data_IF_045248831426
#
_entry.id   IF_045248831426
#
_cell.length_a   1.000
_cell.length_b   1.000
_cell.length_c   1.000
_cell.angle_alpha   90.00
_cell.angle_beta   90.00
_cell.angle_gamma   90.00
#
_symmetry.space_group_name_H-M   'P 1'
#
loop_
_entity.id
_entity.type
_entity.pdbx_description
1 polymer ?
#
# COMPACT_ATOMS: atom_id res chain seq x y z
N UNK A 1 2.51 -3.50 23.71
CA UNK A 1 2.39 -3.40 21.81
C UNK A 1 0.86 -3.56 21.49
N UNK A 2 0.48 -3.91 20.66
CA UNK A 2 -1.02 -3.95 19.96
C UNK A 2 -1.58 -5.18 20.40
N UNK A 3 -1.38 -6.69 20.68
CA UNK A 3 -1.33 -7.91 21.51
C UNK A 3 -1.60 -7.48 22.76
N UNK A 4 -0.02 -6.96 23.32
CA UNK A 4 -0.75 -6.59 24.96
C UNK A 4 -1.90 -5.93 25.45
N UNK A 5 -2.12 -4.77 24.20
CA UNK A 5 -3.54 -3.79 24.59
C UNK A 5 -4.83 -4.61 24.21
N UNK A 6 -4.64 -5.12 22.88
CA UNK A 6 -5.96 -6.01 22.64
C UNK A 6 -6.13 -6.97 23.73
N UNK A 7 -5.19 -7.71 23.96
CA UNK A 7 -5.50 -8.99 24.96
C UNK A 7 -6.21 -8.50 26.31
N UNK A 8 -5.61 -7.10 26.92
CA UNK A 8 -6.51 -6.63 27.66
C UNK A 8 -7.75 -5.89 27.82
N UNK A 9 -8.21 -5.66 26.30
CA UNK A 9 -9.95 -5.77 26.04
C UNK A 9 -10.55 -6.83 25.93
N UNK A 10 -10.04 -7.84 25.46
CA UNK A 10 -10.32 -9.27 25.38
C UNK A 10 -10.70 -9.72 27.01
N UNK A 11 -9.51 -9.74 27.29
CA UNK A 11 -9.73 -10.49 29.31
C UNK A 11 -10.88 -9.56 29.80
N UNK A 12 -10.79 -8.51 29.52
CA UNK A 12 -12.02 -7.37 30.45
C UNK A 12 -12.98 -7.79 30.23
N UNK A 13 -13.52 -7.65 28.81
CA UNK A 13 -14.48 -7.48 28.02
C UNK A 13 -15.73 -9.56 27.88
N UNK A 14 -14.37 -9.93 27.36
CA UNK A 14 -14.66 -11.79 27.45
C UNK A 14 -14.83 -12.32 28.80
N UNK A 15 -13.83 -12.17 29.80
CA UNK A 15 -13.02 -12.20 31.24
C UNK A 15 -12.75 -13.59 30.59
N UNK A 16 -11.60 -13.91 29.53
CA UNK A 16 -10.62 -15.11 29.31
C UNK A 16 -9.45 -14.22 29.88
N UNK A 17 -8.75 -15.72 30.56
CA UNK A 17 -7.56 -15.86 30.67
C UNK A 17 -6.59 -14.62 30.08
N UNK A 18 -5.31 -13.56 30.84
CA UNK A 18 -5.14 -12.65 29.63
C UNK A 18 -3.94 -13.85 28.84
N UNK A 19 -3.27 -14.69 29.06
CA UNK A 19 -2.98 -15.74 28.38
C UNK A 19 -2.80 -15.83 27.43
N UNK A 20 -4.21 -16.53 27.33
CA UNK A 20 -5.03 -17.11 26.42
C UNK A 20 -5.57 -16.00 25.19
N UNK A 21 -5.81 -14.81 26.14
CA UNK A 21 -6.41 -13.98 24.84
C UNK A 21 -4.80 -13.50 24.09
N UNK A 22 -3.94 -13.06 24.63
CA UNK A 22 -3.03 -12.90 24.17
C UNK A 22 -2.10 -13.87 23.29
N UNK A 23 -2.15 -15.55 23.71
CA UNK A 23 -2.17 -16.12 22.86
C UNK A 23 -2.81 -15.85 20.95
N UNK A 24 -4.21 -15.76 21.55
CA UNK A 24 -5.12 -15.63 20.77
C UNK A 24 -5.05 -14.43 19.45
N UNK A 25 -4.83 -13.58 19.72
CA UNK A 25 -4.32 -12.36 18.87
C UNK A 25 -2.82 -12.84 18.56
N UNK A 26 -2.00 -13.27 19.06
CA UNK A 26 -0.88 -12.89 18.46
C UNK A 26 -0.56 -14.38 17.26
N UNK A 27 -1.61 -15.45 17.55
CA UNK A 27 -1.85 -16.23 16.51
C UNK A 27 -2.64 -15.49 15.37
N UNK A 28 -3.56 -14.90 15.68
CA UNK A 28 -4.78 -13.71 14.44
C UNK A 28 -3.84 -13.25 14.07
N UNK A 29 -2.30 -12.12 14.13
CA UNK A 29 -1.91 -11.73 13.80
C UNK A 29 -1.10 -11.94 12.56
N UNK A 30 -0.41 -13.23 13.33
CA UNK A 30 0.46 -14.03 12.75
C UNK A 30 0.04 -14.94 11.77
N UNK A 31 -1.56 -15.04 11.61
CA UNK A 31 -2.62 -15.90 10.67
C UNK A 31 -2.67 -14.55 9.40
N UNK A 32 -3.28 -13.68 9.69
CA UNK A 32 -3.55 -12.01 9.15
C UNK A 32 -2.24 -11.99 8.27
N UNK A 33 -0.86 -12.01 8.82
CA UNK A 33 0.18 -11.34 8.12
C UNK A 33 0.91 -12.57 7.35
N UNK A 34 0.20 -14.00 7.37
CA UNK A 34 0.76 -15.19 6.27
C UNK A 34 -0.07 -14.86 5.47
N UNK A 35 -1.11 -14.81 5.62
CA UNK A 35 -2.34 -14.93 4.62
C UNK A 35 -2.24 -13.67 3.74
N UNK A 36 -2.25 -12.52 3.61
CA UNK A 36 -1.73 -11.44 3.42
C UNK A 36 -0.21 -11.37 2.61
N UNK A 37 1.15 -12.21 3.38
CA UNK A 37 1.60 -12.37 2.59
C UNK A 37 2.02 -13.21 1.35
N UNK A 38 1.49 -14.43 1.58
CA UNK A 38 1.35 -15.35 0.31
C UNK A 38 0.44 -14.73 -0.88
N UNK A 39 -0.53 -13.78 -0.47
CA UNK A 39 -1.17 -13.54 -1.64
C UNK A 39 -0.52 -12.11 -2.23
N UNK A 40 0.05 -11.79 -1.50
CA UNK A 40 1.20 -10.44 -2.07
C UNK A 40 2.29 -10.81 -2.64
N UNK A 41 2.89 -12.10 -2.32
CA UNK A 41 4.07 -12.41 -2.95
C UNK A 41 3.63 -13.04 -4.36
N UNK A 42 2.14 -13.67 -4.19
CA UNK A 42 1.68 -14.00 -5.58
C UNK A 42 1.43 -12.84 -6.39
N UNK A 43 1.06 -11.89 -5.75
CA UNK A 43 0.20 -10.49 -6.73
C UNK A 43 1.54 -10.02 -7.00
N UNK A 44 2.99 -9.90 -6.31
CA UNK A 44 4.51 -9.54 -6.95
C UNK A 44 5.24 -10.13 -8.36
N UNK A 45 4.64 -11.92 -8.21
CA UNK A 45 4.81 -12.35 -9.65
C UNK A 45 4.40 -12.16 -10.51
N UNK A 46 3.13 -12.68 -10.29
CA UNK A 46 2.51 -11.64 -11.82
C UNK A 46 2.61 -10.65 -12.31
N UNK A 47 3.03 -9.28 -11.68
CA UNK A 47 3.45 -8.08 -11.85
C UNK A 47 5.17 -8.28 -12.53
N UNK A 48 5.95 -9.23 -11.81
CA UNK A 48 7.60 -9.70 -12.32
C UNK A 48 7.08 -10.24 -14.10
N UNK A 49 6.14 -11.43 -13.91
CA UNK A 49 6.03 -12.07 -15.14
C UNK A 49 4.91 -11.13 -16.13
N UNK A 50 4.23 -10.10 -16.07
CA UNK A 50 3.88 -9.22 -16.76
C UNK A 50 4.91 -8.49 -17.46
N UNK A 51 5.91 -8.09 -16.59
CA UNK A 51 7.33 -6.99 -16.87
C UNK A 51 7.90 -8.21 -18.14
N UNK A 52 8.21 -9.49 -17.39
CA UNK A 52 8.92 -10.73 -18.31
C UNK A 52 8.49 -10.82 -19.30
N UNK A 53 7.10 -11.10 -19.93
CA UNK A 53 6.44 -10.50 -20.98
C UNK A 53 6.44 -9.29 -21.64
N UNK A 54 6.05 -8.04 -21.19
CA UNK A 54 6.27 -6.51 -22.07
C UNK A 54 7.83 -6.68 -22.38
N UNK A 55 8.52 -7.27 -21.94
CA UNK A 55 9.80 -6.15 -22.21
C UNK A 55 10.77 -7.96 -23.10
N UNK A 56 10.19 -8.49 -23.11
CA UNK A 56 10.81 -9.76 -23.82
C UNK A 56 11.72 -10.87 -23.14
N UNK A 57 11.60 -10.51 -21.76
CA UNK A 57 12.79 -11.47 -20.85
C UNK A 57 12.24 -13.20 -20.61
N UNK A 58 12.67 -14.12 -21.33
CA UNK A 58 11.94 -14.92 -21.29
C UNK A 58 12.30 -16.02 -19.73
N UNK A 59 13.30 -15.57 -19.17
CA UNK A 59 13.90 -15.87 -18.11
C UNK A 59 12.96 -15.26 -17.32
N UNK A 60 12.00 -14.54 -16.82
CA UNK A 60 11.49 -13.78 -15.94
C UNK A 60 9.51 -14.54 -15.79
N UNK A 61 9.57 -15.20 -17.20
CA UNK A 61 8.68 -16.05 -16.90
C UNK A 61 8.40 -17.07 -16.23
N UNK A 62 9.53 -17.71 -16.28
CA UNK A 62 9.29 -19.09 -15.33
C UNK A 62 9.27 -19.00 -13.81
N UNK A 63 7.70 -19.78 -13.51
CA UNK A 63 7.43 -19.78 -12.10
C UNK A 63 8.22 -19.32 -11.11
N UNK A 64 9.25 -20.54 -10.69
CA UNK A 64 10.45 -20.05 -9.99
C UNK A 64 11.09 -18.96 -9.89
N UNK A 65 11.67 -18.30 -10.78
CA UNK A 65 12.74 -17.06 -10.94
C UNK A 65 11.94 -16.13 -10.58
N UNK A 66 10.89 -16.03 -10.70
CA UNK A 66 9.42 -14.83 -10.35
C UNK A 66 9.33 -14.81 -9.09
N UNK A 67 8.96 -15.92 -8.53
CA UNK A 67 8.94 -16.19 -7.06
C UNK A 67 10.25 -15.84 -6.57
N UNK A 68 11.25 -16.30 -6.90
CA UNK A 68 12.72 -16.37 -6.09
C UNK A 68 13.02 -14.90 -5.98
N UNK A 69 12.83 -13.78 -7.52
CA UNK A 69 12.82 -11.94 -7.48
C UNK A 69 11.84 -11.59 -5.94
N UNK A 70 10.70 -11.94 -6.15
CA UNK A 70 9.44 -11.37 -5.33
C UNK A 70 10.22 -11.72 -3.87
N UNK A 71 10.54 -12.73 -3.85
CA UNK A 71 10.77 -13.28 -1.82
C UNK A 71 11.83 -12.42 -1.72
N UNK A 72 13.03 -12.55 -2.50
CA UNK A 72 14.63 -11.70 -2.43
C UNK A 72 14.31 -10.66 -2.05
N UNK A 73 13.67 -9.91 -3.15
CA UNK A 73 12.75 -8.53 -3.12
C UNK A 73 12.39 -7.58 -1.86
N UNK A 74 11.60 -8.51 -1.35
CA UNK A 74 11.04 -8.33 0.07
C UNK A 74 12.03 -8.58 1.21
N UNK A 75 12.81 -9.25 0.93
CA UNK A 75 13.47 -9.95 2.40
C UNK A 75 14.85 -8.64 1.76
N UNK A 76 15.35 -8.23 0.59
CA UNK A 76 16.50 -7.09 0.93
C UNK A 76 15.19 -5.74 1.51
N UNK A 77 14.26 -5.71 1.44
CA UNK A 77 13.58 -4.20 1.67
C UNK A 77 13.45 -4.20 3.28
N UNK A 78 13.29 -5.59 3.48
CA UNK A 78 12.97 -5.74 5.68
C UNK A 78 14.27 -5.83 5.92
N UNK A 79 14.89 -6.30 5.66
CA UNK A 79 16.29 -6.47 6.42
C UNK A 79 17.45 -5.35 5.91
N UNK A 80 17.48 -4.92 4.80
CA UNK A 80 18.05 -3.95 4.18
C UNK A 80 17.25 -2.28 5.13
N UNK A 81 15.82 -2.29 5.35
CA UNK A 81 15.65 -1.20 6.31
C UNK A 81 16.24 -1.14 7.48
N UNK A 82 16.00 -2.54 8.37
CA UNK A 82 16.37 -2.78 9.40
C UNK A 82 17.90 -2.48 10.09
N UNK A 83 18.44 -3.17 8.91
CA UNK A 83 20.00 -3.68 9.60
C UNK A 83 19.89 -5.03 10.53
N UNK A 84 21.21 -5.42 10.92
CA UNK A 84 21.32 -6.45 12.01
C UNK A 84 19.93 -6.63 13.49
N UNK A 85 19.45 -5.30 13.67
CA UNK A 85 18.33 -5.31 14.38
C UNK A 85 16.99 -6.09 14.28
N UNK A 86 16.39 -6.04 13.19
CA UNK A 86 15.58 -6.22 12.75
C UNK A 86 13.83 -5.61 12.92
N UNK A 87 14.59 -4.15 13.15
CA UNK A 87 13.57 -2.99 13.18
C UNK A 87 12.86 -2.59 12.34
N UNK A 88 13.52 -3.52 10.87
CA UNK A 88 13.01 -2.79 9.30
C UNK A 88 11.66 -2.72 9.28
N UNK A 89 11.05 -3.85 9.80
CA UNK A 89 9.15 -3.49 10.14
C UNK A 89 8.55 -2.24 10.52
N UNK A 90 9.13 -2.01 11.40
CA UNK A 90 8.56 -0.80 11.77
C UNK A 90 8.85 0.43 11.18
N UNK A 91 9.87 0.61 10.32
CA UNK A 91 10.51 1.61 9.83
C UNK A 91 9.73 1.56 8.16
N UNK A 92 9.52 0.55 8.12
CA UNK A 92 8.62 0.48 6.52
C UNK A 92 6.60 0.57 7.33
N UNK A 93 6.31 0.08 8.04
CA UNK A 93 5.09 0.43 8.55
C UNK A 93 4.34 1.60 7.78
N UNK A 94 4.99 2.91 8.70
CA UNK A 94 4.39 4.20 8.10
C UNK A 94 4.42 4.60 6.37
N UNK A 95 5.75 3.92 5.43
CA UNK A 95 5.63 3.96 3.54
C UNK A 95 4.19 2.72 3.33
N UNK A 96 4.17 2.01 4.14
CA UNK A 96 2.83 0.87 3.91
C UNK A 96 1.95 1.62 3.99
N UNK A 97 1.51 2.52 5.24
CA UNK A 97 0.48 3.11 5.71
C UNK A 97 -0.16 4.21 4.20
N UNK A 98 1.43 4.90 3.88
CA UNK A 98 0.39 5.85 3.16
C UNK A 98 0.44 5.28 1.85
N UNK A 99 1.13 4.26 1.33
CA UNK A 99 0.47 3.45 0.01
C UNK A 99 -0.60 3.05 0.05
N UNK A 100 -1.21 2.41 0.52
CA UNK A 100 -2.67 1.81 0.85
C UNK A 100 -3.71 2.90 0.81
N UNK A 101 -3.37 4.45 1.71
CA UNK A 101 -4.50 5.27 1.79
C UNK A 101 -3.89 6.07 -0.15
N UNK A 102 -2.66 5.91 -0.45
CA UNK A 102 -2.93 6.54 -1.67
C UNK A 102 -3.58 5.40 -3.06
N UNK A 103 -3.69 3.86 -2.88
CA UNK A 103 -4.70 3.23 -3.26
C UNK A 103 -5.69 3.32 -3.57
N UNK A 104 -6.18 3.59 -1.63
CA UNK A 104 -7.79 4.00 -1.69
C UNK A 104 -8.03 5.11 -2.42
N UNK A 105 -7.16 6.08 -2.30
CA UNK A 105 -7.76 7.44 -2.97
C UNK A 105 -7.56 7.09 -4.88
N UNK A 106 -7.28 6.45 -5.62
CA UNK A 106 -6.73 6.27 -6.81
C UNK A 106 -7.94 5.14 -6.63
N UNK A 107 -8.80 4.26 -6.03
CA UNK A 107 -10.02 3.48 -6.11
C UNK A 107 -10.78 4.52 -6.29
N UNK A 108 -11.01 5.08 -5.15
CA UNK A 108 -12.39 6.45 -4.66
C UNK A 108 -12.65 7.11 -6.17
N UNK A 109 -10.99 7.69 -6.78
CA UNK A 109 -11.44 8.16 -8.43
C UNK A 109 -11.85 7.62 -9.25
N UNK A 110 -11.72 6.59 -9.33
CA UNK A 110 -12.44 5.25 -10.38
C UNK A 110 -13.64 5.34 -10.31
N UNK A 111 -14.19 5.30 -8.71
CA UNK A 111 -15.42 5.08 -8.38
C UNK A 111 -16.19 6.56 -8.57
N UNK A 112 -15.03 7.68 -8.64
CA UNK A 112 -16.16 8.73 -8.58
C UNK A 112 -15.69 8.84 -10.52
N UNK A 113 -15.06 8.51 -11.25
CA UNK A 113 -14.95 8.40 -12.83
C UNK A 113 -16.56 7.40 -12.97
N UNK A 114 -16.75 6.11 -12.64
CA UNK A 114 -17.60 5.72 -12.92
C UNK A 114 -18.98 5.96 -12.30
N UNK A 115 -19.12 6.83 -11.25
CA UNK A 115 -20.19 7.50 -10.81
C UNK A 115 -21.13 8.53 -11.69
N UNK A 116 -20.56 9.25 -11.97
CA UNK A 116 -20.68 10.19 -13.00
C UNK A 116 -20.55 10.39 -14.34
N UNK A 117 -20.37 8.55 -14.83
CA UNK A 117 -20.44 8.14 -16.12
C UNK A 117 -22.13 7.73 -16.07
N UNK A 118 -22.51 7.25 -14.86
CA UNK A 118 -23.96 7.26 -14.40
C UNK A 118 -24.94 8.36 -14.04
N UNK A 119 -24.19 9.25 -14.36
CA UNK A 119 -24.88 10.37 -13.89
C UNK A 119 -25.15 10.85 -12.19
N UNK A 120 -25.10 9.69 -11.50
CA UNK A 120 -24.94 9.99 -9.89
C UNK A 120 -23.94 10.86 -9.48
N UNK A 121 -24.26 11.70 -7.94
CA UNK A 121 -23.63 12.43 -7.19
C UNK A 121 -21.99 12.03 -6.59
N UNK A 122 -21.36 12.75 -7.63
CA UNK A 122 -19.55 12.48 -7.16
C UNK A 122 -19.11 12.95 -6.03
N UNK A 123 -19.78 13.20 -5.00
CA UNK A 123 -19.46 14.51 -3.95
C UNK A 123 -18.98 13.86 -3.02
N UNK A 124 -20.06 12.36 -2.46
CA UNK A 124 -19.29 11.44 -1.74
C UNK A 124 -18.66 10.32 -1.58
N UNK A 125 -17.49 10.56 -3.24
CA UNK A 125 -16.71 9.47 -3.37
C UNK A 125 -15.22 10.74 -3.57
N UNK A 126 -15.53 11.69 -3.83
CA UNK A 126 -14.72 12.98 -4.30
C UNK A 126 -13.87 13.35 -2.66
N UNK A 127 -15.06 13.84 -1.79
CA UNK A 127 -14.35 14.42 -0.34
C UNK A 127 -13.13 13.62 0.00
N UNK A 128 -13.73 12.36 0.68
CA UNK A 128 -13.17 11.01 1.03
C UNK A 128 -11.95 11.63 0.30
N UNK A 129 -11.88 10.83 -1.40
CA UNK A 129 -10.91 10.38 -2.24
C UNK A 129 -9.66 12.12 -1.87
N UNK A 130 -10.32 12.84 -1.88
CA UNK A 130 -9.52 14.28 -2.03
C UNK A 130 -8.48 14.27 -0.43
N UNK A 131 -9.66 13.71 0.63
CA UNK A 131 -8.61 13.93 2.44
C UNK A 131 -7.97 12.92 2.32
N UNK A 132 -7.87 11.48 1.91
CA UNK A 132 -7.43 10.66 2.03
C UNK A 132 -5.75 10.66 1.39
N UNK A 133 -6.06 11.44 -0.10
CA UNK A 133 -5.01 12.08 -0.99
C UNK A 133 -3.99 13.17 -0.18
N UNK A 134 -4.68 13.99 0.65
CA UNK A 134 -3.64 15.09 1.22
C UNK A 134 -2.87 14.14 2.20
N UNK A 135 -3.77 13.91 3.37
CA UNK A 135 -3.50 12.85 4.66
C UNK A 135 -2.18 12.44 4.02
N UNK A 136 -2.54 11.57 3.32
CA UNK A 136 -1.29 10.49 2.87
C UNK A 136 -0.16 11.34 1.95
N UNK A 137 -0.10 12.57 1.34
CA UNK A 137 0.53 13.21 0.65
C UNK A 137 2.10 13.92 1.83
N UNK A 138 1.09 14.80 2.76
CA UNK A 138 1.54 15.23 3.87
C UNK A 138 2.77 14.04 4.84
N UNK A 139 2.15 12.85 5.10
CA UNK A 139 2.65 11.93 5.85
C UNK A 139 3.86 11.37 5.12
N UNK A 140 4.06 11.33 3.93
CA UNK A 140 5.39 11.23 3.01
C UNK A 140 5.96 12.37 2.95
N UNK A 141 5.72 13.78 2.87
CA UNK A 141 6.33 14.36 2.97
C UNK A 141 7.45 14.77 4.09
N UNK A 142 6.89 14.24 4.99
CA UNK A 142 7.35 14.45 6.69
C UNK A 142 8.77 13.04 6.99
N UNK A 143 8.01 12.11 6.38
CA UNK A 143 8.34 10.72 5.90
C UNK A 143 9.94 11.00 5.42
N UNK A 144 9.75 11.47 3.96
CA UNK A 144 10.95 11.84 3.32
C UNK A 144 12.27 12.90 4.23
N UNK A 145 11.86 14.38 4.41
CA UNK A 145 12.03 14.58 5.08
C UNK A 145 13.06 14.29 6.44
N UNK A 146 12.46 13.09 7.35
CA UNK A 146 12.80 12.14 8.48
C UNK A 146 13.99 11.02 7.88
N UNK A 147 13.54 10.45 6.86
CA UNK A 147 14.65 9.39 6.25
C UNK A 147 16.12 9.58 6.02
N UNK A 148 15.84 11.20 5.19
CA UNK A 148 17.33 12.09 4.89
C UNK A 148 18.15 12.27 6.57
N UNK A 149 17.75 12.79 7.36
CA UNK A 149 18.01 13.07 8.46
C UNK A 149 18.88 11.96 8.81
N UNK A 150 17.83 11.21 8.89
CA UNK A 150 18.72 9.58 9.69
C UNK A 150 19.34 8.41 8.99
N UNK A 151 19.43 9.19 7.78
CA UNK A 151 20.52 8.45 7.40
C UNK A 151 20.16 6.86 6.30
N UNK A 152 18.54 6.83 6.42
CA UNK A 152 17.70 5.86 6.25
C UNK A 152 17.57 6.17 4.25
N UNK A 153 18.66 5.92 3.32
CA UNK A 153 18.84 6.47 2.00
C UNK A 153 17.74 5.52 1.21
N UNK A 154 17.39 3.88 1.69
CA UNK A 154 16.62 3.17 1.46
C UNK A 154 15.57 3.38 1.15
N UNK A 155 15.27 3.77 2.68
CA UNK A 155 13.46 4.49 2.79
C UNK A 155 13.07 5.51 2.44
N UNK A 156 14.06 6.74 2.01
CA UNK A 156 14.22 7.69 1.38
C UNK A 156 13.98 7.83 0.33
N UNK A 157 14.74 6.81 -1.23
CA UNK A 157 14.11 6.65 -2.36
C UNK A 157 13.09 5.82 -2.25
N UNK A 158 12.39 5.01 -1.73
CA UNK A 158 11.45 4.17 -1.76
C UNK A 158 10.37 5.35 -1.30
N UNK A 159 10.64 6.37 -0.22
CA UNK A 159 9.38 6.85 -0.05
C UNK A 159 9.41 8.19 -1.35
N UNK A 160 10.30 8.61 -1.76
CA UNK A 160 10.19 9.52 -3.14
C UNK A 160 9.55 8.50 -4.13
N UNK A 161 9.86 7.35 -4.67
CA UNK A 161 9.10 6.48 -5.63
C UNK A 161 7.78 6.62 -5.15
N UNK A 162 7.25 6.26 -4.09
CA UNK A 162 5.33 6.61 -3.43
C UNK A 162 5.02 7.92 -3.68
N UNK A 163 6.19 8.85 -3.71
CA UNK A 163 5.91 10.00 -3.30
C UNK A 163 5.71 10.85 -5.26
N UNK A 164 6.67 10.02 -6.04
CA UNK A 164 6.35 10.08 -7.37
C UNK A 164 4.86 9.38 -7.92
N UNK A 165 4.65 8.59 -7.22
CA UNK A 165 3.37 7.80 -7.41
C UNK A 165 2.14 8.09 -7.09
N UNK A 166 2.24 9.18 -5.79
CA UNK A 166 1.16 10.48 -5.27
C UNK A 166 1.05 11.15 -7.02
N UNK A 167 1.90 11.80 -6.80
CA UNK A 167 1.60 12.73 -7.75
C UNK A 167 1.24 12.04 -9.46
N UNK A 168 1.78 11.07 -9.93
CA UNK A 168 0.91 10.52 -10.71
C UNK A 168 -0.72 10.19 -10.82
N UNK A 169 -0.95 10.20 -9.70
CA UNK A 169 -2.49 9.99 -9.32
C UNK A 169 -3.02 11.15 -9.35
N UNK A 170 -2.45 12.69 -9.44
CA UNK A 170 -3.09 13.69 -9.65
C UNK A 170 -3.34 14.03 -11.12
N UNK A 171 -2.40 13.56 -11.63
CA UNK A 171 -1.92 13.60 -13.35
C UNK A 171 -3.51 12.31 -13.65
N UNK A 172 -3.39 11.03 -13.06
CA UNK A 172 -4.63 10.55 -13.20
C UNK A 172 -5.68 11.21 -12.97
N UNK A 173 -6.46 11.88 -12.25
CA UNK A 173 -7.49 12.80 -11.66
C UNK A 173 -7.44 13.53 -12.63
N UNK A 174 -6.82 14.24 -13.19
CA UNK A 174 -6.78 15.76 -13.74
C UNK A 174 -7.06 15.08 -15.25
N UNK A 175 -6.18 13.61 -16.11
CA UNK A 175 -6.88 13.28 -17.01
C UNK A 175 -8.18 13.06 -17.16
N UNK A 176 -8.60 12.23 -16.31
CA UNK A 176 -9.95 11.28 -16.42
C UNK A 176 -11.03 12.52 -15.99
N UNK A 177 -11.31 13.76 -15.88
CA UNK A 177 -11.51 14.56 -15.58
C UNK A 177 -11.85 14.99 -17.18
N UNK A 178 -10.64 15.67 -17.57
CA UNK A 178 -10.66 16.47 -19.07
C UNK A 178 -11.19 15.32 -19.97
N UNK A 179 -10.92 14.13 -20.24
CA UNK A 179 -11.47 13.27 -21.33
C UNK A 179 -13.33 13.32 -20.74
N UNK A 180 -13.97 13.33 -19.64
CA UNK A 180 -15.35 13.42 -19.45
C UNK A 180 -15.77 14.26 -20.22
N UNK A 181 -15.37 15.63 -20.06
CA UNK A 181 -15.74 17.08 -20.79
C UNK A 181 -16.09 16.55 -22.39
N UNK A 182 -14.63 15.80 -23.40
CA UNK A 182 -14.98 15.86 -24.33
C UNK A 182 -16.23 14.50 -25.03
N UNK A 183 -16.15 13.95 -23.59
CA UNK A 183 -17.10 12.95 -24.29
C UNK A 183 -18.64 13.24 -23.75
N UNK A 184 -18.79 14.29 -23.14
CA UNK A 184 -20.18 14.78 -22.95
C UNK A 184 -20.62 16.04 -24.48
N UNK A 185 -19.87 16.26 -24.65
CA UNK A 185 -19.54 17.52 -26.06
C UNK A 185 -19.93 16.94 -26.91
N UNK A 186 -19.05 15.44 -27.29
CA UNK A 186 -19.06 15.12 -28.70
C UNK A 186 -20.51 14.20 -28.66
N UNK A 187 -21.42 14.26 -27.57
CA UNK A 187 -22.88 13.20 -27.90
C UNK A 187 -24.34 15.04 -27.44
N UNK A 188 -24.13 16.05 -27.55
CA UNK A 188 -25.01 16.92 -27.66
C UNK A 188 -24.82 17.82 -29.25
#
# INVERSE_FOLDING_TARGET
GFIQSGANIISSGLKLNRDFAVNLLAVMGILFAGTTMDTGVRLQRYIIQEWGKRFNLPFLNKNLNATLIAVATCLLLAFGAGGASGRGGMLIWPLFGASNQLLASLTLLTISIFLARLKYKTIYTMIPMVFLYIMASIALLIQIGSFYRSGKYLLFVLALIIFGAALWIVVAAVSAYRNRDKTQVAKG
#
